data_IF_583450243417
#
_entry.id   IF_583450243417
#
_cell.length_a   1.000
_cell.length_b   1.000
_cell.length_c   1.000
_cell.angle_alpha   90.00
_cell.angle_beta   90.00
_cell.angle_gamma   90.00
#
_symmetry.space_group_name_H-M   'P 1'
#
loop_
_entity.id
_entity.type
_entity.pdbx_description
1 polymer ?
#
# COMPACT_ATOMS: atom_id res chain seq x y z
N UNK A 1 -20.45 -3.99 10.21
CA UNK A 1 -19.09 -4.15 9.39
C UNK A 1 -18.07 -3.00 9.91
N UNK A 2 -16.64 -3.18 10.87
CA UNK A 2 -16.15 -2.12 10.96
C UNK A 2 -15.13 -2.27 9.95
N UNK A 3 -14.74 -0.47 9.21
CA UNK A 3 -13.86 -0.53 8.03
C UNK A 3 -12.24 -1.23 7.87
N UNK A 4 -11.64 -2.23 9.24
CA UNK A 4 -11.12 -2.91 9.47
C UNK A 4 -11.22 -3.96 8.75
N UNK A 5 -12.11 -4.63 8.59
CA UNK A 5 -12.37 -6.23 7.70
C UNK A 5 -12.61 -5.68 6.29
N UNK A 6 -12.26 -4.87 5.56
CA UNK A 6 -11.76 -4.66 4.04
C UNK A 6 -10.00 -5.23 3.56
N UNK A 7 -9.86 -5.57 4.81
CA UNK A 7 -8.76 -6.33 4.55
C UNK A 7 -8.75 -7.87 5.51
N UNK A 8 -7.83 -8.64 5.15
CA UNK A 8 -7.91 -10.18 5.82
C UNK A 8 -6.63 -9.95 7.10
N UNK A 9 -6.00 -8.88 7.41
CA UNK A 9 -4.96 -9.07 8.45
C UNK A 9 -5.22 -7.65 9.09
N UNK A 10 -4.89 -7.93 10.71
CA UNK A 10 -4.55 -6.89 11.19
C UNK A 10 -3.36 -6.97 11.80
N UNK A 11 -2.65 -5.83 12.22
CA UNK A 11 -1.64 -5.38 12.88
C UNK A 11 -1.52 -5.56 14.45
N UNK A 12 -0.79 -5.67 15.34
CA UNK A 12 -0.68 -6.21 16.93
C UNK A 12 -1.33 -4.83 17.62
N UNK A 13 -2.00 -3.90 16.77
CA UNK A 13 -2.34 -2.53 17.69
C UNK A 13 -0.59 -1.49 17.08
N UNK A 14 -1.07 -0.21 17.89
CA UNK A 14 0.14 0.91 17.98
C UNK A 14 0.36 0.18 19.26
N UNK A 15 2.25 0.55 19.82
CA UNK A 15 2.35 -0.10 20.88
C UNK A 15 1.68 1.22 22.08
N UNK A 16 1.00 0.30 23.20
CA UNK A 16 0.82 0.34 24.45
C UNK A 16 1.24 2.04 24.94
N UNK A 17 -0.08 3.24 24.85
CA UNK A 17 0.47 4.53 25.75
C UNK A 17 1.39 4.30 26.09
N UNK A 18 1.55 2.98 27.30
CA UNK A 18 2.51 3.49 28.85
C UNK A 18 3.31 3.12 28.29
N UNK A 19 3.82 1.94 27.05
CA UNK A 19 5.52 1.70 26.68
C UNK A 19 5.62 2.39 25.32
N UNK A 20 4.99 3.37 24.70
CA UNK A 20 5.38 4.94 24.57
C UNK A 20 5.97 5.56 25.40
N UNK A 21 5.32 6.03 26.33
CA UNK A 21 5.70 6.76 27.56
C UNK A 21 6.80 6.07 28.19
N UNK A 22 6.70 5.02 28.95
CA UNK A 22 8.22 3.77 28.94
C UNK A 22 9.49 4.66 27.74
N UNK A 23 9.30 4.35 26.54
CA UNK A 23 9.93 4.35 26.17
C UNK A 23 10.85 6.11 25.94
N UNK A 24 9.40 7.07 25.90
CA UNK A 24 10.12 8.58 25.98
C UNK A 24 10.72 9.21 27.41
N UNK A 25 10.29 8.10 28.52
CA UNK A 25 11.09 8.97 30.12
C UNK A 25 12.20 8.20 30.09
N UNK A 26 12.78 6.71 29.64
CA UNK A 26 13.64 6.09 28.87
C UNK A 26 14.71 6.67 27.95
N UNK A 27 14.56 7.67 27.35
CA UNK A 27 15.19 8.26 26.23
C UNK A 27 15.61 9.79 26.96
N UNK A 28 14.54 10.11 27.89
CA UNK A 28 15.06 11.53 28.73
C UNK A 28 15.73 11.40 29.77
N UNK A 29 15.78 9.92 30.39
CA UNK A 29 16.77 9.59 31.39
C UNK A 29 18.04 9.01 30.86
N UNK A 30 18.46 9.22 29.80
CA UNK A 30 19.52 9.00 28.88
C UNK A 30 20.36 9.87 28.74
N UNK A 31 19.48 11.51 29.16
CA UNK A 31 20.39 12.80 29.09
C UNK A 31 21.11 12.87 30.65
N UNK A 32 20.59 11.99 31.88
CA UNK A 32 21.27 11.94 33.07
C UNK A 32 22.57 11.24 33.03
N UNK A 33 22.49 10.35 32.29
CA UNK A 33 23.22 9.40 31.83
C UNK A 33 25.41 9.75 31.59
N UNK A 34 25.71 11.02 32.45
CA UNK A 34 26.95 11.35 31.84
C UNK A 34 28.21 10.55 31.23
N UNK A 35 28.66 9.59 32.20
CA UNK A 35 29.11 8.52 31.56
C UNK A 35 29.11 7.65 30.28
N UNK A 36 28.02 7.24 30.02
CA UNK A 36 27.56 6.86 28.67
C UNK A 36 27.25 8.64 27.43
N UNK A 37 26.82 8.82 27.65
CA UNK A 37 27.13 10.44 27.06
C UNK A 37 28.72 10.96 26.25
N UNK A 38 29.59 10.54 27.53
CA UNK A 38 30.77 10.99 27.76
C UNK A 38 32.07 10.42 26.63
N UNK A 39 31.25 8.96 26.70
CA UNK A 39 31.87 8.03 26.07
C UNK A 39 31.17 8.26 24.34
N UNK A 40 30.38 8.87 23.78
CA UNK A 40 30.51 9.12 22.46
C UNK A 40 30.64 10.61 22.31
N UNK A 41 31.05 11.52 23.30
CA UNK A 41 31.88 12.22 22.72
C UNK A 41 30.21 13.75 22.88
N UNK A 42 29.20 13.57 23.75
CA UNK A 42 28.16 14.50 24.21
C UNK A 42 28.01 14.74 25.45
N UNK A 43 27.64 15.91 25.76
CA UNK A 43 27.17 16.81 26.93
C UNK A 43 26.15 16.20 27.14
N UNK A 44 25.52 16.33 28.36
CA UNK A 44 23.74 16.39 28.74
C UNK A 44 23.25 17.57 28.24
N UNK A 45 23.88 18.56 27.92
CA UNK A 45 23.26 20.05 27.56
C UNK A 45 23.00 19.93 25.65
N UNK A 46 24.33 19.38 25.63
CA UNK A 46 24.09 19.09 23.97
C UNK A 46 23.09 18.31 23.65
N UNK A 47 23.01 16.59 24.19
CA UNK A 47 21.93 15.99 24.26
C UNK A 47 21.01 16.02 24.45
N UNK A 48 20.34 17.30 25.25
CA UNK A 48 18.98 17.86 25.55
C UNK A 48 18.48 18.87 24.39
N UNK A 49 19.62 19.46 24.19
CA UNK A 49 19.42 20.48 22.72
C UNK A 49 19.27 20.33 21.51
N UNK A 50 19.74 18.60 20.99
CA UNK A 50 19.81 18.39 19.96
C UNK A 50 18.56 17.20 20.22
N UNK A 51 18.11 16.46 20.88
CA UNK A 51 17.38 15.69 20.57
C UNK A 51 15.93 15.97 20.63
N UNK A 52 15.44 17.45 20.57
CA UNK A 52 13.98 17.27 19.10
C UNK A 52 14.46 17.46 17.88
N UNK A 53 15.80 18.40 17.62
CA UNK A 53 16.24 18.16 16.52
C UNK A 53 16.36 16.83 15.54
N UNK A 54 16.80 15.63 16.80
CA UNK A 54 17.30 14.29 16.08
C UNK A 54 16.00 13.66 15.87
N UNK A 55 15.07 13.73 16.76
CA UNK A 55 13.32 12.86 16.61
C UNK A 55 13.39 13.46 15.31
N UNK A 56 12.59 14.72 15.46
CA UNK A 56 12.35 15.53 13.90
C UNK A 56 13.27 15.07 12.62
N UNK A 57 14.46 14.88 12.52
CA UNK A 57 15.27 14.14 11.27
C UNK A 57 15.42 13.05 11.38
N UNK A 58 15.23 11.69 12.31
CA UNK A 58 14.46 10.88 12.22
C UNK A 58 13.02 10.45 11.97
N UNK A 59 12.37 11.12 12.28
CA UNK A 59 11.08 11.28 11.37
C UNK A 59 10.84 11.85 9.93
N UNK A 60 11.89 12.92 9.41
CA UNK A 60 12.10 13.26 8.69
C UNK A 60 12.47 12.06 7.46
N UNK A 61 13.84 11.62 7.88
CA UNK A 61 14.15 9.94 7.25
C UNK A 61 13.09 9.16 6.85
N UNK A 62 12.51 8.44 8.15
CA UNK A 62 11.05 7.64 7.67
C UNK A 62 9.74 7.92 7.11
N UNK A 63 9.86 9.53 7.09
CA UNK A 63 9.07 10.08 6.05
C UNK A 63 9.55 10.13 4.59
N UNK A 64 11.01 10.59 4.40
CA UNK A 64 11.89 10.11 3.05
C UNK A 64 12.07 8.76 2.95
N UNK A 65 11.05 7.46 3.39
CA UNK A 65 10.97 6.40 2.80
C UNK A 65 10.99 5.80 1.24
N UNK A 66 10.43 7.08 0.15
CA UNK A 66 10.00 6.89 -1.03
C UNK A 66 11.81 5.97 -1.53
N UNK A 67 12.82 6.61 -0.90
CA UNK A 67 13.95 5.60 -1.52
C UNK A 67 13.85 3.97 -0.89
N UNK A 68 13.44 3.86 -0.08
CA UNK A 68 13.03 2.10 0.05
C UNK A 68 12.32 1.85 -0.07
N UNK A 69 10.56 2.62 -0.57
CA UNK A 69 9.50 1.86 -1.51
C UNK A 69 10.44 2.01 -3.25
N UNK A 70 10.93 2.63 -3.28
CA UNK A 70 11.35 2.75 -4.58
C UNK A 70 12.26 1.30 -5.21
N UNK A 71 13.23 1.22 -3.79
CA UNK A 71 13.74 -0.08 -4.22
C UNK A 71 13.29 -1.45 -3.95
N UNK A 72 12.23 -1.59 -3.33
CA UNK A 72 11.22 -2.57 -3.17
C UNK A 72 10.25 -2.70 -4.20
N UNK A 73 9.96 -1.91 -4.65
CA UNK A 73 9.09 -1.94 -6.22
C UNK A 73 10.17 -2.51 -7.12
N UNK A 74 11.12 -2.05 -7.25
CA UNK A 74 12.23 -1.55 -8.10
C UNK A 74 12.66 -3.50 -8.43
N UNK A 75 13.23 -3.96 -6.57
CA UNK A 75 13.40 -5.62 -6.84
C UNK A 75 11.98 -6.56 -7.22
N UNK A 76 11.08 -5.84 -6.70
CA UNK A 76 9.45 -6.64 -7.13
C UNK A 76 9.64 -6.43 -9.09
N UNK A 77 9.53 -5.29 -9.92
CA UNK A 77 9.44 -5.79 -10.95
C UNK A 77 10.76 -6.18 -11.68
N UNK A 78 11.84 -6.23 -11.00
CA UNK A 78 13.07 -6.75 -11.65
C UNK A 78 12.28 -8.52 -11.12
N UNK A 79 12.01 -9.18 -9.98
CA UNK A 79 11.80 -10.24 -9.98
C UNK A 79 10.56 -10.48 -11.18
N UNK A 80 9.65 -10.06 -11.23
CA UNK A 80 8.84 -10.12 -12.44
C UNK A 80 9.34 -10.02 -13.34
N UNK A 81 10.31 -9.68 -13.79
CA UNK A 81 10.83 -9.05 -15.50
C UNK A 81 12.27 -10.45 -15.40
N UNK A 82 12.71 -11.29 -14.05
CA UNK A 82 13.11 -11.94 -14.19
C UNK A 82 12.61 -13.29 -14.65
N UNK A 83 11.54 -13.58 -13.84
CA UNK A 83 10.14 -14.59 -14.38
C UNK A 83 9.55 -14.77 -15.94
N UNK A 84 9.53 -13.65 -16.48
CA UNK A 84 9.34 -13.54 -17.61
C UNK A 84 7.76 -13.00 -17.59
N UNK A 85 7.39 -12.40 -16.50
CA UNK A 85 5.97 -12.05 -16.58
C UNK A 85 5.92 -10.41 -17.05
N UNK A 86 6.77 -9.84 -17.14
CA UNK A 86 6.86 -8.21 -18.10
C UNK A 86 7.96 -8.42 -18.75
N UNK A 87 8.03 -7.76 -20.48
CA UNK A 87 9.26 -7.68 -20.90
C UNK A 87 10.13 -6.86 -21.00
N UNK A 88 9.77 -5.39 -20.13
CA UNK A 88 10.74 -4.69 -19.63
C UNK A 88 9.86 -3.65 -18.70
N UNK A 89 10.29 -3.12 -17.64
CA UNK A 89 9.95 -1.59 -17.00
C UNK A 89 10.81 -0.64 -16.96
N UNK A 90 10.55 0.61 -16.34
CA UNK A 90 10.79 1.57 -16.42
C UNK A 90 10.71 2.58 -15.08
N UNK A 91 12.35 2.74 -14.57
CA UNK A 91 12.15 3.30 -13.49
C UNK A 91 12.11 5.02 -13.31
N UNK A 92 10.98 5.42 -12.33
CA UNK A 92 10.97 6.56 -12.29
C UNK A 92 12.12 7.52 -11.76
N UNK A 93 12.21 8.89 -12.79
CA UNK A 93 13.65 9.69 -12.75
C UNK A 93 13.35 10.46 -10.82
N UNK A 94 14.41 10.45 -10.33
CA UNK A 94 14.49 11.16 -9.38
C UNK A 94 13.83 13.13 -9.22
N UNK A 95 12.92 13.24 -8.09
CA UNK A 95 12.23 14.29 -8.67
C UNK A 95 10.65 14.55 -9.52
N UNK A 96 10.53 13.65 -10.24
CA UNK A 96 9.24 13.28 -11.25
C UNK A 96 7.80 12.69 -10.57
N UNK A 97 6.97 12.38 -10.65
CA UNK A 97 5.83 11.38 -10.72
C UNK A 97 6.34 10.09 -10.54
N UNK A 98 6.10 9.47 -9.46
CA UNK A 98 6.91 7.86 -8.68
C UNK A 98 5.66 7.11 -9.91
N UNK A 99 5.64 7.32 -10.87
CA UNK A 99 5.06 6.14 -11.86
C UNK A 99 6.06 5.42 -12.90
N UNK A 100 5.82 3.80 -12.26
CA UNK A 100 6.67 3.04 -12.89
C UNK A 100 5.70 2.16 -14.71
N UNK A 101 6.30 2.41 -15.70
CA UNK A 101 5.88 1.70 -16.61
C UNK A 101 6.39 0.32 -17.15
N UNK A 102 5.22 -0.43 -16.95
CA UNK A 102 5.81 -2.42 -17.13
C UNK A 102 5.29 -2.67 -18.76
N UNK A 103 6.02 -3.14 -19.54
CA UNK A 103 5.54 -3.86 -20.53
C UNK A 103 5.41 -5.40 -20.91
N UNK A 104 4.04 -5.69 -21.35
CA UNK A 104 3.72 -6.72 -21.08
C UNK A 104 3.70 -7.35 -22.81
N UNK A 105 4.34 -8.55 -23.35
CA UNK A 105 4.44 -8.95 -24.37
C UNK A 105 2.75 -9.28 -25.28
N UNK A 106 2.03 -8.56 -25.94
CA UNK A 106 1.21 -9.21 -26.19
C UNK A 106 -0.33 -8.59 -25.45
N UNK A 107 -0.22 -8.26 -24.73
CA UNK A 107 -0.98 -7.10 -23.45
C UNK A 107 -1.04 -5.99 -23.22
N UNK A 108 -0.12 -5.08 -23.81
CA UNK A 108 0.58 -3.47 -23.72
C UNK A 108 1.09 -3.12 -22.08
N UNK A 109 0.37 -2.19 -22.16
CA UNK A 109 1.69 -1.02 -21.23
C UNK A 109 0.62 -0.91 -19.92
N UNK A 110 1.04 -0.93 -18.65
CA UNK A 110 0.93 -1.00 -17.40
C UNK A 110 1.45 0.13 -16.78
N UNK A 111 0.80 1.36 -16.27
CA UNK A 111 0.72 2.31 -15.04
C UNK A 111 0.95 2.06 -13.59
N UNK A 112 2.27 1.72 -12.90
CA UNK A 112 1.93 1.90 -11.99
C UNK A 112 2.44 3.02 -10.91
N UNK A 113 1.59 3.64 -10.11
CA UNK A 113 1.38 4.68 -9.65
C UNK A 113 2.10 4.78 -8.07
N UNK A 114 3.16 4.71 -7.43
CA UNK A 114 4.05 4.47 -6.23
C UNK A 114 3.20 5.56 -5.11
N UNK A 115 2.77 5.21 -4.14
CA UNK A 115 2.38 6.53 -3.20
C UNK A 115 2.49 5.71 -1.76
N UNK A 116 2.82 6.74 -0.52
CA UNK A 116 2.48 6.47 0.67
C UNK A 116 1.16 5.72 1.11
N UNK A 117 0.91 6.57 2.58
CA UNK A 117 -0.27 5.79 3.54
C UNK A 117 -1.39 6.18 2.51
N UNK A 118 -2.35 5.84 2.70
CA UNK A 118 -3.63 6.65 1.85
C UNK A 118 -4.61 7.34 3.44
N UNK A 119 -3.81 8.49 3.67
CA UNK A 119 -3.98 9.43 5.04
C UNK A 119 -3.98 10.77 4.22
N UNK A 120 -3.50 10.70 3.08
CA UNK A 120 -3.48 12.58 2.85
C UNK A 120 -3.97 12.69 1.45
N UNK A 121 -4.18 13.48 0.91
CA UNK A 121 -5.00 13.90 -0.74
C UNK A 121 -3.67 13.95 -1.85
N UNK A 122 -2.25 13.75 -1.76
CA UNK A 122 -1.67 13.45 -2.69
C UNK A 122 -1.06 12.23 -2.43
N UNK A 123 -1.47 11.81 -1.76
CA UNK A 123 -1.62 9.57 -1.75
C UNK A 123 -2.88 9.55 -2.04
N UNK A 124 -3.97 9.86 -2.31
CA UNK A 124 -4.94 9.05 -2.81
C UNK A 124 -5.41 10.36 -3.91
N UNK A 125 -4.80 10.88 -4.27
CA UNK A 125 -6.04 11.88 -5.58
C UNK A 125 -5.08 12.60 -6.33
N UNK A 126 -3.78 13.23 -5.83
CA UNK A 126 -2.57 14.10 -6.70
C UNK A 126 -1.82 13.02 -7.39
N UNK A 127 -2.73 12.87 -8.80
CA UNK A 127 -1.87 11.94 -9.51
C UNK A 127 -2.72 11.93 -11.40
N UNK A 128 -2.17 11.50 -12.15
CA UNK A 128 -2.70 10.69 -13.31
C UNK A 128 -2.95 10.05 -13.80
N UNK A 129 -3.54 9.60 -14.78
CA UNK A 129 -3.82 8.19 -15.84
C UNK A 129 -2.69 8.92 -16.89
N UNK A 130 -1.49 8.23 -17.33
CA UNK A 130 -0.52 8.33 -18.43
C UNK A 130 -1.35 7.68 -19.57
N UNK A 131 -1.42 9.04 -20.37
CA UNK A 131 -2.51 8.26 -21.78
C UNK A 131 -2.00 7.11 -22.51
N UNK A 132 -0.76 6.53 -22.40
CA UNK A 132 0.22 5.60 -22.54
C UNK A 132 -0.43 4.14 -21.79
N UNK A 133 -1.10 4.33 -20.76
CA UNK A 133 -1.49 3.15 -19.93
C UNK A 133 -2.55 1.97 -20.46
N UNK A 134 -2.11 1.13 -20.39
CA UNK A 134 -3.96 0.11 -21.39
C UNK A 134 -4.19 -0.35 -19.67
N UNK A 135 -3.51 -0.32 -18.23
CA UNK A 135 -4.15 -0.68 -17.03
C UNK A 135 -3.33 0.32 -16.44
N UNK A 136 -4.00 1.82 -15.40
CA UNK A 136 -3.07 2.19 -14.40
C UNK A 136 -3.71 1.69 -13.06
N UNK A 137 -2.53 1.58 -12.02
CA UNK A 137 -2.61 0.89 -10.36
C UNK A 137 -2.00 2.24 -9.68
N UNK A 138 -3.16 2.48 -8.82
CA UNK A 138 -2.11 3.06 -7.60
C UNK A 138 -1.83 2.15 -6.55
N UNK A 139 -0.19 1.75 -5.81
CA UNK A 139 0.16 0.90 -5.57
C UNK A 139 0.71 1.80 -4.23
N UNK A 140 -0.31 1.71 -3.03
CA UNK A 140 0.04 2.16 -1.59
C UNK A 140 0.97 0.75 -0.87
N UNK A 141 2.11 2.14 -0.48
CA UNK A 141 2.96 1.73 0.00
C UNK A 141 3.29 2.46 1.93
N UNK A 142 2.65 1.70 2.52
CA UNK A 142 2.21 2.40 3.96
C UNK A 142 2.99 1.60 4.64
N UNK A 143 3.93 2.16 5.49
CA UNK A 143 4.72 1.94 6.14
C UNK A 143 4.01 1.85 7.89
N UNK A 144 2.60 3.02 7.88
CA UNK A 144 1.82 3.49 9.29
C UNK A 144 1.33 1.97 9.85
N UNK A 145 1.70 2.13 11.42
CA UNK A 145 0.89 1.22 12.31
C UNK A 145 -0.69 1.89 13.31
N UNK A 146 -0.38 3.10 12.42
CA UNK A 146 -1.73 4.35 12.85
C UNK A 146 -3.07 3.59 13.12
N UNK A 147 -3.26 2.88 12.13
CA UNK A 147 -5.07 1.93 11.30
C UNK A 147 -4.13 1.38 11.19
N UNK A 148 -5.55 0.03 11.28
CA UNK A 148 -5.35 -1.38 10.55
C UNK A 148 -5.49 -1.26 9.33
N UNK A 149 -5.02 -2.09 8.58
CA UNK A 149 -4.95 -2.03 7.05
C UNK A 149 -6.22 -1.82 6.04
N UNK A 150 -6.94 -2.50 6.66
CA UNK A 150 -8.28 -2.40 6.31
C UNK A 150 -8.94 -0.86 6.43
N UNK A 151 -8.60 -0.49 7.91
CA UNK A 151 -8.94 1.33 7.54
C UNK A 151 -7.87 1.98 6.90
N UNK A 152 -7.03 1.57 6.54
CA UNK A 152 -6.53 2.37 5.88
C UNK A 152 -6.96 2.64 4.30
N UNK A 153 -7.11 1.32 3.67
CA UNK A 153 -7.70 0.80 2.22
C UNK A 153 -9.03 2.00 1.85
N UNK A 154 -9.89 1.65 3.13
CA UNK A 154 -10.78 2.22 3.08
C UNK A 154 -11.05 3.55 2.96
N UNK A 155 -10.62 4.37 3.99
CA UNK A 155 -10.07 5.66 3.91
C UNK A 155 -9.48 6.25 2.53
N UNK A 156 -8.70 5.43 1.96
CA UNK A 156 -8.15 5.62 0.69
C UNK A 156 -9.19 5.86 -0.75
N UNK A 157 -9.81 4.75 -0.89
CA UNK A 157 -11.15 4.44 -1.20
C UNK A 157 -12.34 5.61 -1.21
N UNK A 158 -12.55 5.63 -0.03
CA UNK A 158 -13.38 6.59 0.37
C UNK A 158 -13.25 8.20 -0.72
N UNK A 159 -11.74 8.79 -0.16
CA UNK A 159 -11.17 9.97 -0.92
C UNK A 159 -11.20 9.67 -1.88
N UNK A 160 -10.80 8.59 -2.80
CA UNK A 160 -11.12 7.75 -4.32
C UNK A 160 -12.29 8.43 -5.18
N UNK A 161 -13.12 8.16 -4.22
CA UNK A 161 -14.99 8.39 -4.37
C UNK A 161 -15.06 9.85 -5.22
N UNK A 162 -14.28 11.15 -4.54
CA UNK A 162 -14.49 12.35 -5.50
C UNK A 162 -14.49 11.89 -6.75
N UNK A 163 -13.20 11.30 -6.97
CA UNK A 163 -12.79 11.57 -8.31
C UNK A 163 -13.53 11.06 -8.84
N UNK A 164 -13.93 9.34 -8.84
CA UNK A 164 -14.75 8.99 -9.55
C UNK A 164 -16.09 9.25 -9.97
N UNK A 165 -16.59 10.75 -9.13
CA UNK A 165 -17.93 10.99 -9.21
C UNK A 165 -18.01 12.28 -9.91
N UNK A 166 -16.72 13.07 -9.92
CA UNK A 166 -16.77 14.59 -9.67
C UNK A 166 -15.45 15.00 -10.91
N UNK A 167 -14.82 14.40 -11.73
CA UNK A 167 -14.15 14.52 -12.47
C UNK A 167 -14.03 13.34 -13.16
N UNK A 168 -13.98 13.44 -14.84
CA UNK A 168 -13.67 12.30 -15.51
C UNK A 168 -12.85 11.25 -15.03
N UNK A 169 -13.18 10.06 -14.49
CA UNK A 169 -12.27 9.22 -13.78
C UNK A 169 -11.44 9.00 -14.74
N UNK A 170 -9.98 9.26 -14.87
CA UNK A 170 -8.51 9.19 -15.81
C UNK A 170 -9.15 7.56 -14.96
N UNK A 171 -9.01 6.30 -15.93
CA UNK A 171 -9.17 4.84 -15.65
C UNK A 171 -8.50 4.73 -14.67
N UNK A 172 -8.84 4.36 -13.56
CA UNK A 172 -7.80 3.45 -12.41
C UNK A 172 -8.75 2.02 -12.41
N UNK A 173 -7.70 1.16 -13.16
CA UNK A 173 -8.31 -0.09 -12.70
C UNK A 173 -8.20 -0.92 -11.49
N UNK A 174 -6.72 -0.62 -10.86
CA UNK A 174 -6.89 -0.92 -9.12
C UNK A 174 -6.20 -0.10 -8.36
N UNK A 175 -6.20 -0.54 -7.07
CA UNK A 175 -5.37 0.06 -5.86
C UNK A 175 -5.14 -1.39 -5.08
N UNK A 176 -3.54 -0.83 -5.03
CA UNK A 176 -2.77 -2.26 -4.40
C UNK A 176 -2.59 -1.83 -3.32
N UNK A 177 -2.58 -2.34 -2.02
CA UNK A 177 -2.27 -1.82 -1.10
C UNK A 177 -1.02 -2.79 -0.24
N UNK A 178 0.10 -2.56 0.30
CA UNK A 178 1.09 -3.87 0.74
C UNK A 178 1.89 -2.25 1.92
N UNK A 179 2.98 -3.42 2.75
CA UNK A 179 3.23 -2.53 3.97
C UNK A 179 4.58 -3.06 4.65
N UNK A 180 5.57 -2.55 4.59
CA UNK A 180 6.58 -3.73 4.99
C UNK A 180 6.60 -4.59 6.34
N UNK A 181 5.84 -4.42 6.97
CA UNK A 181 5.34 -5.28 7.75
C UNK A 181 4.48 -6.10 7.55
N UNK A 182 3.88 -6.92 6.49
CA UNK A 182 2.54 -7.50 6.54
C UNK A 182 3.86 -8.99 6.26
N UNK A 183 3.29 -10.11 6.93
CA UNK A 183 4.10 -11.02 7.05
C UNK A 183 4.79 -11.64 8.63
N UNK A 184 5.18 -10.38 9.03
CA UNK A 184 6.35 -10.21 10.17
C UNK A 184 5.30 -10.37 11.51
N UNK A 185 5.77 -10.88 12.93
CA UNK A 185 4.68 -11.00 13.80
C UNK A 185 4.28 -9.74 14.01
N UNK A 186 4.33 -8.76 14.02
CA UNK A 186 3.34 -7.21 14.13
C UNK A 186 2.70 -7.52 13.03
N UNK A 187 2.46 -8.29 12.39
CA UNK A 187 1.25 -8.23 11.48
C UNK A 187 1.59 -9.64 10.17
N UNK A 188 1.13 -10.27 11.12
CA UNK A 188 0.55 -12.05 10.45
C UNK A 188 -0.24 -11.66 8.93
N UNK A 189 0.52 -12.05 8.19
CA UNK A 189 -0.20 -12.13 6.73
C UNK A 189 -1.35 -12.99 6.25
N UNK A 190 -2.30 -13.69 5.72
CA UNK A 190 -2.63 -14.92 5.87
C UNK A 190 -2.27 -15.67 4.59
N UNK A 191 -1.63 -14.43 3.82
CA UNK A 191 -1.17 -15.35 2.13
C UNK A 191 0.63 -15.30 2.68
N UNK A 192 1.13 -15.64 3.84
CA UNK A 192 2.62 -15.75 3.90
C UNK A 192 2.64 -17.14 3.44
N UNK A 193 1.96 -17.92 3.24
CA UNK A 193 2.38 -19.38 2.63
C UNK A 193 2.88 -19.42 1.03
N UNK A 194 2.33 -18.34 0.30
CA UNK A 194 2.98 -17.37 -1.31
C UNK A 194 4.09 -16.51 -1.03
N UNK A 195 4.94 -16.54 0.44
CA UNK A 195 5.94 -16.02 -0.22
C UNK A 195 6.96 -15.67 -1.11
N UNK A 196 7.87 -14.90 -1.00
CA UNK A 196 9.04 -14.73 -2.09
C UNK A 196 10.35 -14.20 -1.29
N UNK A 197 11.28 -14.23 -1.46
CA UNK A 197 12.05 -13.44 -1.25
C UNK A 197 12.42 -12.31 -2.08
N UNK A 198 12.14 -10.50 -1.76
CA UNK A 198 12.47 -9.87 -2.10
C UNK A 198 13.29 -9.04 -1.47
N UNK A 199 15.03 -8.65 -1.97
CA UNK A 199 16.11 -7.99 -1.10
C UNK A 199 16.40 -8.76 0.02
N UNK A 200 15.94 -9.94 0.22
CA UNK A 200 16.25 -10.72 1.62
C UNK A 200 15.31 -10.61 3.12
N UNK A 201 14.10 -10.03 2.11
CA UNK A 201 12.78 -10.48 3.06
C UNK A 201 11.75 -11.21 2.28
N UNK A 202 11.04 -11.66 3.31
CA UNK A 202 9.88 -12.75 3.08
C UNK A 202 8.85 -11.81 3.44
N UNK A 203 8.60 -11.71 1.52
CA UNK A 203 7.38 -10.68 1.13
C UNK A 203 5.80 -11.75 0.78
N UNK A 204 4.83 -11.24 1.28
CA UNK A 204 3.78 -11.98 1.08
C UNK A 204 3.49 -11.26 -0.41
N UNK A 205 2.37 -12.10 -1.57
CA UNK A 205 1.42 -11.19 -2.25
C UNK A 205 0.75 -10.09 -1.52
N UNK A 206 0.96 -8.84 -2.00
CA UNK A 206 0.41 -7.46 -1.76
C UNK A 206 -1.32 -7.81 -2.19
N UNK A 207 -1.84 -7.01 -1.49
CA UNK A 207 -3.35 -7.01 -1.28
C UNK A 207 -3.81 -6.04 -2.60
N UNK A 208 -4.25 -6.74 -3.42
CA UNK A 208 -4.99 -6.26 -4.84
C UNK A 208 -6.57 -6.17 -4.94
N UNK A 209 -6.82 -5.02 -5.28
CA UNK A 209 -8.03 -4.88 -5.52
C UNK A 209 -8.46 -4.24 -6.70
N UNK A 210 -9.38 -4.66 -7.35
CA UNK A 210 -9.94 -4.26 -8.96
C UNK A 210 -10.56 -3.12 -8.85
N UNK A 211 -10.77 -1.83 -9.02
CA UNK A 211 -11.90 -0.81 -9.39
C UNK A 211 -12.66 -0.92 -10.60
N UNK A 212 -13.62 0.05 -10.02
CA UNK A 212 -14.94 -0.01 -11.29
C UNK A 212 -14.42 0.67 -12.24
N UNK A 213 -14.39 0.32 -13.70
CA UNK A 213 -14.63 0.73 -14.67
C UNK A 213 -16.03 1.95 -14.84
N UNK A 214 -15.84 2.87 -15.49
CA UNK A 214 -16.90 4.05 -15.63
C UNK A 214 -17.87 3.48 -16.35
N UNK A 215 -19.01 3.18 -15.36
CA UNK A 215 -20.21 2.19 -16.36
C UNK A 215 -21.37 2.67 -15.50
N UNK A 216 -22.25 3.72 -16.16
CA UNK A 216 -23.29 4.50 -16.33
C UNK A 216 -24.70 3.62 -16.07
N UNK A 217 -24.57 2.12 -16.74
CA UNK A 217 -25.86 1.35 -16.78
C UNK A 217 -26.03 0.16 -15.31
N UNK A 218 -25.04 0.28 -14.72
CA UNK A 218 -25.62 -0.70 -13.70
C UNK A 218 -26.01 -0.01 -12.41
N UNK A 219 -26.57 -0.58 -11.71
CA UNK A 219 -27.23 -0.10 -10.18
C UNK A 219 -26.26 0.29 -9.29
N UNK A 220 -25.00 0.25 -9.68
CA UNK A 220 -23.80 -0.11 -8.66
C UNK A 220 -22.63 -0.49 -9.40
N UNK A 221 -21.35 0.35 -9.49
CA UNK A 221 -20.34 0.10 -10.52
C UNK A 221 -19.21 -1.16 -9.48
N UNK A 222 -19.11 -2.02 -10.58
CA UNK A 222 -18.05 -3.12 -9.81
C UNK A 222 -18.71 -3.66 -8.56
N UNK A 223 -19.94 -3.59 -7.93
CA UNK A 223 -20.60 -3.46 -6.85
C UNK A 223 -20.47 -5.56 -6.66
N UNK A 224 -20.48 -6.05 -7.23
CA UNK A 224 -20.52 -7.53 -7.17
C UNK A 224 -18.90 -7.85 -7.80
N UNK A 225 -17.69 -6.83 -8.13
CA UNK A 225 -16.78 -8.29 -8.86
C UNK A 225 -16.43 -8.69 -9.50
N UNK A 226 -17.07 -8.29 -10.98
CA UNK A 226 -17.01 -9.40 -12.03
C UNK A 226 -15.66 -8.63 -13.00
N UNK A 227 -15.16 -7.21 -12.79
CA UNK A 227 -14.03 -6.98 -13.42
C UNK A 227 -12.69 -7.82 -13.42
N UNK A 228 -12.56 -8.20 -14.39
CA UNK A 228 -11.36 -8.79 -14.69
C UNK A 228 -10.15 -7.78 -15.13
N UNK A 229 -8.86 -7.40 -14.69
CA UNK A 229 -7.80 -7.34 -15.05
C UNK A 229 -6.38 -8.20 -15.58
N UNK A 230 -5.30 -7.45 -16.07
CA UNK A 230 -4.36 -8.03 -16.61
C UNK A 230 -3.06 -8.40 -15.78
N UNK A 231 -3.02 -7.15 -15.14
CA UNK A 231 -1.93 -6.68 -14.05
C UNK A 231 -1.92 -7.61 -12.62
N UNK A 232 -2.80 -8.15 -12.03
CA UNK A 232 -3.55 -8.59 -11.02
C UNK A 232 -2.64 -9.95 -11.07
N UNK A 233 -3.30 -10.86 -12.37
CA UNK A 233 -3.25 -11.77 -12.49
C UNK A 233 -1.49 -12.07 -12.66
N UNK A 234 -0.68 -11.40 -13.74
CA UNK A 234 0.60 -11.68 -13.19
C UNK A 234 1.42 -11.22 -12.56
N UNK A 235 1.08 -10.39 -11.70
CA UNK A 235 1.84 -9.44 -10.48
C UNK A 235 1.37 -10.88 -9.36
N UNK A 236 0.37 -11.71 -8.93
CA UNK A 236 -0.02 -12.93 -8.07
C UNK A 236 1.10 -13.96 -8.93
N UNK A 237 1.02 -14.33 -10.12
CA UNK A 237 1.88 -15.21 -10.88
C UNK A 237 3.55 -15.06 -10.15
N UNK A 238 4.28 -14.02 -9.79
CA UNK A 238 5.15 -13.53 -9.10
C UNK A 238 5.19 -15.08 -7.91
N UNK A 239 4.17 -14.37 -6.82
CA UNK A 239 4.38 -15.49 -5.72
C UNK A 239 3.63 -16.84 -5.91
N UNK A 240 3.88 -17.56 -7.21
CA UNK A 240 3.21 -18.89 -7.33
C UNK A 240 1.79 -19.25 -7.18
N UNK A 241 0.83 -18.01 -7.31
CA UNK A 241 -0.46 -18.22 -8.07
C UNK A 241 -1.00 -18.33 -9.03
N UNK A 242 -1.28 -19.30 -9.54
CA UNK A 242 -1.59 -19.59 -11.17
C UNK A 242 -3.21 -18.66 -11.44
N UNK A 243 -3.15 -18.57 -12.81
CA UNK A 243 -4.21 -17.57 -13.05
C UNK A 243 -5.62 -18.04 -12.99
N UNK A 244 -5.83 -19.64 -12.63
CA UNK A 244 -6.49 -19.43 -12.12
C UNK A 244 -7.26 -19.71 -10.61
N UNK A 245 -6.14 -19.16 -10.08
CA UNK A 245 -6.41 -19.16 -8.66
C UNK A 245 -6.42 -17.51 -8.51
N UNK A 246 -6.00 -16.42 -9.26
CA UNK A 246 -5.62 -15.37 -9.09
C UNK A 246 -7.02 -14.67 -8.77
N UNK A 247 -8.48 -15.06 -9.47
CA UNK A 247 -9.52 -14.43 -8.82
C UNK A 247 -9.81 -14.58 -7.01
N UNK A 248 -9.05 -15.31 -6.62
CA UNK A 248 -9.48 -15.95 -5.53
C UNK A 248 -8.85 -15.00 -4.04
N UNK A 249 -8.08 -14.74 -5.26
CA UNK A 249 -6.54 -13.24 -4.51
C UNK A 249 -6.66 -11.83 -4.45
N UNK A 250 -7.47 -11.66 -5.84
CA UNK A 250 -8.07 -10.46 -6.02
C UNK A 250 -8.93 -10.14 -5.66
N UNK A 251 -9.44 -9.22 -4.84
CA UNK A 251 -10.00 -7.90 -3.94
C UNK A 251 -10.75 -7.25 -5.64
N UNK A 252 -11.63 -6.94 -4.58
CA UNK A 252 -12.83 -5.67 -5.69
C UNK A 252 -13.17 -4.81 -4.94
N UNK A 253 -13.46 -3.58 -5.17
CA UNK A 253 -14.31 -2.26 -5.07
C UNK A 253 -14.96 -1.94 -6.01
N UNK A 254 -16.18 -1.48 -5.12
CA UNK A 254 -17.31 -0.80 -5.63
C UNK A 254 -18.02 -0.21 -5.11
N UNK A 255 -18.87 0.76 -6.44
CA UNK A 255 -19.29 2.08 -5.46
C UNK A 255 -21.26 2.23 -5.91
N UNK A 256 -22.07 2.52 -5.44
CA UNK A 256 -23.20 2.36 -5.52
C UNK A 256 -23.86 4.04 -5.20
N UNK A 257 -24.61 4.39 -6.13
CA UNK A 257 -24.97 5.94 -5.96
C UNK A 257 -26.83 5.72 -5.45
N UNK A 258 -27.22 5.89 -4.50
CA UNK A 258 -28.38 5.75 -4.10
C UNK A 258 -29.32 7.06 -2.97
N UNK A 259 -29.97 7.94 -3.35
CA UNK A 259 -30.78 8.77 -2.62
C UNK A 259 -29.73 9.74 -2.28
N UNK A 260 -28.83 10.11 -2.71
CA UNK A 260 -27.71 11.22 -2.93
C UNK A 260 -26.76 10.52 -2.28
N UNK A 261 -26.50 9.21 -1.10
CA UNK A 261 -25.18 9.10 -0.76
C UNK A 261 -25.08 7.82 -1.38
N UNK A 262 -23.58 7.54 -1.46
CA UNK A 262 -22.74 6.79 -2.32
C UNK A 262 -21.91 6.45 -1.20
N UNK A 263 -22.60 4.97 -1.47
CA UNK A 263 -21.69 3.59 -0.43
C UNK A 263 -20.66 2.79 -1.67
N UNK A 264 -19.79 2.24 -0.67
CA UNK A 264 -18.76 1.51 -1.18
C UNK A 264 -18.73 0.25 -0.40
N UNK A 265 -18.67 -0.55 -1.42
CA UNK A 265 -18.26 -1.93 -0.72
C UNK A 265 -16.37 -2.32 -1.24
N UNK A 266 -15.71 -3.08 -0.54
CA UNK A 266 -14.06 -3.00 -0.15
C UNK A 266 -14.64 -4.42 0.05
N UNK A 267 -14.00 -5.48 -1.20
CA UNK A 267 -14.18 -6.73 -0.51
C UNK A 267 -12.12 -7.39 -1.03
N UNK A 268 -11.55 -7.81 0.38
CA UNK A 268 -10.39 -8.25 0.12
C UNK A 268 -10.54 -9.90 -0.15
N UNK A 269 -10.28 -10.26 -1.18
CA UNK A 269 -9.75 -11.80 -1.34
C UNK A 269 -8.08 -12.48 -1.10
N UNK A 270 -8.23 -13.67 -0.29
CA UNK A 270 -6.74 -14.04 0.29
C UNK A 270 -6.33 -15.59 0.15
N UNK A 271 -7.31 -16.55 -0.79
CA UNK A 271 -7.21 -17.57 -1.02
C UNK A 271 -9.05 -18.38 -1.79
N UNK A 272 -8.81 -19.69 -2.00
CA UNK A 272 -10.45 -20.11 -2.24
C UNK A 272 -11.13 -20.29 -1.25
N UNK A 273 -12.20 -19.23 -1.69
CA UNK A 273 -13.41 -19.11 -0.16
C UNK A 273 -12.92 -18.43 1.18
N UNK A 274 -12.06 -17.17 0.62
CA UNK A 274 -11.35 -17.27 1.82
C UNK A 274 -11.49 -15.33 1.49
N UNK A 275 -12.63 -14.90 2.03
CA UNK A 275 -12.94 -13.07 1.59
C UNK A 275 -13.11 -12.19 3.27
N UNK A 276 -12.58 -11.22 3.07
CA UNK A 276 -13.69 -9.99 4.05
C UNK A 276 -14.35 -9.32 2.90
N UNK A 277 -15.12 -8.38 3.78
CA UNK A 277 -15.88 -7.12 3.18
C UNK A 277 -16.44 -6.88 3.82
N UNK A 278 -15.74 -5.09 3.06
CA UNK A 278 -16.50 -3.59 4.46
C UNK A 278 -17.37 -3.07 3.34
N UNK A 279 -18.65 -2.68 3.85
CA UNK A 279 -19.93 -2.09 3.08
C UNK A 279 -19.95 -0.66 4.50
N UNK A 280 -19.64 0.80 3.50
CA UNK A 280 -20.22 1.85 4.22
C UNK A 280 -21.55 2.07 4.00
#
# INVERSE_FOLDING_TARGET
>A
MSPEEATPCRHAGAPPPEIVDKVSRLINELAGEADYLSRRGLTEAEFRSALPMAIEAIRGRVSANNVERREFLKGLFEAMLNKGLIGAFTTPVAGEETVYRLSIEGRGEIAVIQKGCPDGHHSSVAWEVPKWADETYLWWLCSSMRYHPGEHVTKGVTRLRKRFFSERPGRLDGVIFHNELCGTPHRICPKMSNSIDIGGQSVPPPCVYVMPDDDETEDGWNWKGHQVRVFPELLLSLFGITAEKAATFTGHIGFQQRAGAVKTIVTGRFGPFRSTTYRS
#
